data_IF_622183593823
#
_entry.id   IF_622183593823
#
_cell.length_a   1.000
_cell.length_b   1.000
_cell.length_c   1.000
_cell.angle_alpha   90.00
_cell.angle_beta   90.00
_cell.angle_gamma   90.00
#
_symmetry.space_group_name_H-M   'P 1'
#
loop_
_entity.id
_entity.type
_entity.pdbx_description
1 polymer ?
#
# COMPACT_ATOMS: atom_id res chain seq x y z
N UNK A 1 -13.99 5.78 -0.23
CA UNK A 1 -14.95 7.20 -0.92
C UNK A 1 -13.57 7.86 -1.53
N UNK A 2 -13.45 8.13 -2.56
CA UNK A 2 -12.51 8.08 -3.48
C UNK A 2 -11.68 10.03 -3.32
N UNK A 3 -11.15 10.51 -2.75
CA UNK A 3 -10.52 11.07 -2.19
C UNK A 3 -9.60 12.41 -4.14
N UNK A 4 -10.42 12.06 -5.13
CA UNK A 4 -9.99 12.86 -6.20
C UNK A 4 -9.77 14.24 -5.99
N UNK A 5 -10.24 14.76 -5.02
CA UNK A 5 -9.74 16.24 -4.90
C UNK A 5 -8.01 16.61 -3.95
N UNK A 6 -7.87 16.09 -3.17
CA UNK A 6 -6.36 15.33 -2.80
C UNK A 6 -5.50 15.47 -4.03
N UNK A 7 -5.95 14.30 -4.94
CA UNK A 7 -5.00 14.06 -5.86
C UNK A 7 -4.78 14.67 -7.07
N UNK A 8 -5.44 16.13 -7.09
CA UNK A 8 -5.59 17.29 -7.98
C UNK A 8 -4.89 18.59 -7.25
N UNK A 9 -4.91 18.47 -5.68
CA UNK A 9 -4.30 19.09 -4.86
C UNK A 9 -2.40 18.73 -5.34
N UNK A 10 -2.40 17.64 -4.83
CA UNK A 10 -0.79 16.97 -5.07
C UNK A 10 -0.45 17.31 -6.82
N UNK A 11 -0.87 17.28 -7.43
CA UNK A 11 -0.77 17.31 -9.14
C UNK A 11 -0.76 18.63 -9.54
N UNK A 12 -1.16 20.03 -9.27
CA UNK A 12 -1.57 21.26 -9.65
C UNK A 12 -0.96 22.08 -8.51
N UNK A 13 -0.92 21.64 -7.12
CA UNK A 13 -0.70 23.02 -6.76
C UNK A 13 -2.12 23.80 -6.58
N UNK A 14 -3.40 23.56 -7.08
CA UNK A 14 -4.33 24.18 -7.40
C UNK A 14 -5.54 24.27 -6.22
N UNK A 15 -5.39 25.32 -4.60
CA UNK A 15 -6.14 26.04 -3.82
C UNK A 15 -7.25 26.06 -4.71
N UNK A 16 -8.60 25.94 -4.92
CA UNK A 16 -9.96 26.28 -5.17
C UNK A 16 -10.49 27.84 -4.56
N UNK A 17 -9.29 28.99 -4.68
CA UNK A 17 -10.35 29.72 -4.22
C UNK A 17 -11.30 29.76 -5.19
N UNK A 18 -12.87 30.34 -4.54
CA UNK A 18 -14.39 30.71 -5.15
C UNK A 18 -14.09 31.86 -6.38
N UNK A 19 -14.56 31.32 -7.34
CA UNK A 19 -14.64 32.07 -8.48
C UNK A 19 -15.87 32.32 -8.63
N UNK A 20 -16.70 33.48 -8.22
CA UNK A 20 -17.55 34.02 -8.30
C UNK A 20 -17.71 34.39 -10.06
N UNK A 21 -18.61 33.40 -10.54
CA UNK A 21 -19.29 33.67 -11.96
C UNK A 21 -20.30 34.72 -12.10
N UNK A 22 -19.81 36.21 -12.84
CA UNK A 22 -20.98 36.93 -13.11
C UNK A 22 -21.50 36.67 -14.53
N UNK A 23 -22.85 36.56 -14.61
CA UNK A 23 -24.20 36.02 -15.49
C UNK A 23 -23.69 37.19 -16.06
N UNK A 24 -23.80 37.50 -17.32
CA UNK A 24 -23.63 38.94 -18.53
C UNK A 24 -25.00 38.12 -19.82
N UNK A 25 -26.21 38.31 -19.30
CA UNK A 25 -27.32 38.51 -20.34
C UNK A 25 -27.13 39.00 -21.37
N UNK A 26 -27.91 38.56 -22.43
CA UNK A 26 -28.82 39.49 -23.78
C UNK A 26 -28.56 38.35 -25.23
N UNK A 27 -29.68 37.75 -25.45
CA UNK A 27 -30.85 38.31 -26.44
C UNK A 27 -30.07 37.54 -27.80
N UNK A 28 -31.26 37.01 -28.13
CA UNK A 28 -31.49 36.98 -29.88
C UNK A 28 -32.53 35.99 -30.37
N UNK A 29 -33.81 36.68 -30.67
CA UNK A 29 -35.22 36.13 -31.31
C UNK A 29 -34.79 35.93 -32.65
N UNK A 30 -35.95 35.18 -33.32
CA UNK A 30 -35.83 34.81 -35.13
C UNK A 30 -35.06 34.24 -35.77
N UNK A 31 -35.17 32.89 -35.48
CA UNK A 31 -35.00 31.76 -36.83
C UNK A 31 -35.56 30.31 -36.49
N UNK A 32 -36.96 30.41 -36.15
CA UNK A 32 -37.96 29.49 -35.79
C UNK A 32 -38.31 28.71 -36.98
N UNK A 33 -37.72 28.12 -38.27
CA UNK A 33 -38.88 27.03 -39.18
C UNK A 33 -37.82 26.43 -39.54
N UNK A 34 -36.57 26.81 -40.10
CA UNK A 34 -35.43 25.96 -40.93
C UNK A 34 -34.68 25.23 -40.07
N UNK A 35 -34.24 25.80 -38.56
CA UNK A 35 -34.00 25.02 -37.88
C UNK A 35 -33.90 23.47 -37.04
N UNK A 36 -35.30 23.15 -37.00
CA UNK A 36 -35.86 22.01 -36.57
C UNK A 36 -34.96 20.48 -37.33
N UNK A 37 -34.80 20.79 -38.98
CA UNK A 37 -33.91 19.52 -39.73
C UNK A 37 -32.77 20.07 -39.61
N UNK A 38 -32.38 20.69 -39.33
CA UNK A 38 -30.62 20.70 -39.06
C UNK A 38 -30.38 20.55 -37.42
N UNK A 39 -30.75 20.66 -36.83
CA UNK A 39 -30.90 20.92 -35.28
C UNK A 39 -31.09 19.26 -34.68
N UNK A 40 -31.57 18.29 -35.82
CA UNK A 40 -32.28 16.82 -35.61
C UNK A 40 -30.86 16.06 -35.71
N UNK A 41 -30.57 16.18 -36.89
CA UNK A 41 -29.30 15.73 -37.53
C UNK A 41 -28.01 16.37 -36.70
N UNK A 42 -28.08 17.19 -36.24
CA UNK A 42 -26.89 18.21 -35.36
C UNK A 42 -26.76 17.00 -34.35
N UNK A 43 -27.88 16.72 -33.61
CA UNK A 43 -28.22 16.32 -31.97
C UNK A 43 -27.88 15.08 -32.13
N UNK A 44 -28.18 14.20 -33.60
CA UNK A 44 -27.71 12.68 -33.74
C UNK A 44 -26.80 12.45 -33.79
N UNK A 45 -26.20 13.17 -34.62
CA UNK A 45 -24.10 13.18 -34.72
C UNK A 45 -23.66 13.30 -33.14
N UNK A 46 -24.00 14.48 -33.03
CA UNK A 46 -23.54 14.71 -31.22
C UNK A 46 -23.62 13.45 -30.06
N UNK A 47 -24.78 12.71 -30.05
CA UNK A 47 -25.29 11.76 -29.56
C UNK A 47 -23.98 10.42 -29.83
N UNK A 48 -23.94 10.32 -31.14
CA UNK A 48 -23.30 9.01 -31.83
C UNK A 48 -21.88 9.39 -31.48
N UNK A 49 -21.49 10.82 -31.54
CA UNK A 49 -19.71 11.06 -31.02
C UNK A 49 -19.74 10.71 -29.71
N UNK A 50 -20.61 11.28 -28.70
CA UNK A 50 -20.62 10.78 -27.30
C UNK A 50 -20.61 9.47 -27.40
N UNK A 51 -21.42 9.20 -27.87
CA UNK A 51 -21.26 7.05 -27.29
C UNK A 51 -19.87 6.84 -27.91
N UNK A 52 -19.57 7.18 -29.22
CA UNK A 52 -17.74 6.25 -29.53
C UNK A 52 -16.96 6.85 -28.06
N UNK A 53 -17.12 7.98 -28.00
CA UNK A 53 -16.05 8.84 -26.84
C UNK A 53 -16.20 8.32 -25.49
N UNK A 54 -17.14 7.80 -24.92
CA UNK A 54 -17.75 7.03 -23.76
C UNK A 54 -17.26 5.32 -23.97
N UNK A 55 -17.12 5.33 -25.25
CA UNK A 55 -16.83 3.51 -25.26
C UNK A 55 -15.25 3.49 -25.58
N UNK A 56 -14.82 4.52 -26.37
CA UNK A 56 -12.74 4.59 -26.13
C UNK A 56 -12.67 4.70 -24.72
N UNK A 57 -13.73 5.73 -23.58
CA UNK A 57 -12.59 5.97 -22.52
C UNK A 57 -13.23 4.39 -21.32
N UNK A 58 -14.23 3.95 -22.40
CA UNK A 58 -14.77 2.80 -21.45
C UNK A 58 -13.55 1.69 -21.59
N UNK A 59 -12.93 1.30 -22.63
CA UNK A 59 -12.02 0.64 -23.21
C UNK A 59 -10.55 0.94 -22.28
N UNK A 60 -10.66 2.24 -22.83
CA UNK A 60 -9.02 2.88 -21.96
C UNK A 60 -9.01 2.10 -20.67
N UNK A 61 -10.26 2.60 -20.04
CA UNK A 61 -10.30 2.65 -18.33
C UNK A 61 -9.82 0.89 -18.25
N UNK A 62 -10.58 0.07 -19.11
CA UNK A 62 -10.41 -1.46 -19.08
C UNK A 62 -8.93 -1.97 -19.16
N UNK A 63 -8.73 -0.89 -20.14
CA UNK A 63 -7.09 -1.79 -20.41
C UNK A 63 -5.88 -1.56 -19.55
N UNK A 64 -6.67 0.33 -19.09
CA UNK A 64 -5.47 0.67 -17.63
C UNK A 64 -5.58 -0.67 -16.40
N UNK A 65 -7.09 -0.77 -15.89
CA UNK A 65 -7.32 -1.64 -14.92
C UNK A 65 -6.35 -3.68 -15.29
N UNK A 66 -6.38 -3.91 -16.77
CA UNK A 66 -5.42 -4.90 -17.05
C UNK A 66 -3.97 -4.38 -16.69
N UNK A 67 -3.80 -3.91 -17.20
CA UNK A 67 -2.46 -3.44 -16.57
C UNK A 67 -1.73 -3.64 -15.17
N UNK A 68 -2.82 -2.37 -14.19
CA UNK A 68 -2.69 -2.47 -12.72
C UNK A 68 -2.63 -3.71 -12.13
N UNK A 69 -3.37 -4.37 -12.99
CA UNK A 69 -3.89 -5.91 -11.84
C UNK A 69 -2.52 -7.12 -12.34
N UNK A 70 -1.80 -6.92 -14.14
CA UNK A 70 -0.81 -7.38 -14.38
C UNK A 70 0.43 -6.88 -13.11
N UNK A 71 0.47 -5.61 -13.03
CA UNK A 71 2.05 -5.17 -12.16
C UNK A 71 1.83 -5.70 -10.88
N UNK A 72 0.54 -5.52 -10.13
CA UNK A 72 0.42 -6.15 -9.08
C UNK A 72 0.81 -7.66 -8.56
N UNK A 73 0.77 -8.59 -9.60
CA UNK A 73 0.60 -10.00 -9.85
C UNK A 73 2.50 -9.93 -10.15
N UNK A 74 3.43 -9.54 -10.98
CA UNK A 74 4.66 -8.84 -11.06
C UNK A 74 5.66 -9.41 -10.08
N UNK A 75 4.95 -8.12 -8.88
CA UNK A 75 5.70 -8.03 -7.67
C UNK A 75 5.60 -9.38 -6.69
N UNK A 76 4.26 -9.80 -6.46
CA UNK A 76 4.13 -11.10 -6.22
C UNK A 76 5.31 -12.33 -6.39
N UNK A 77 5.21 -12.40 -8.03
CA UNK A 77 6.29 -13.58 -8.50
C UNK A 77 7.41 -13.83 -8.25
N UNK A 78 8.28 -12.61 -7.93
CA UNK A 78 9.36 -12.13 -7.26
C UNK A 78 9.75 -12.98 -6.20
N UNK A 79 8.69 -13.03 -5.14
CA UNK A 79 8.93 -13.48 -4.00
C UNK A 79 8.20 -14.77 -3.81
N UNK A 80 7.49 -15.45 -4.59
CA UNK A 80 7.39 -16.48 -4.88
C UNK A 80 8.29 -17.52 -5.23
N UNK A 81 9.03 -16.77 -6.21
CA UNK A 81 10.02 -17.50 -7.07
C UNK A 81 11.28 -18.04 -6.25
N UNK A 82 11.61 -16.98 -5.09
CA UNK A 82 12.66 -17.09 -3.86
C UNK A 82 12.66 -18.73 -3.23
N UNK A 83 13.58 -19.41 -3.22
CA UNK A 83 13.05 -20.82 -2.47
C UNK A 83 12.80 -20.47 -0.62
N UNK A 84 13.38 -19.57 -0.71
CA UNK A 84 13.32 -19.59 1.38
C UNK A 84 12.15 -18.96 1.31
N UNK A 85 11.80 -18.10 0.79
CA UNK A 85 10.71 -17.14 0.69
C UNK A 85 9.34 -18.36 0.87
N UNK A 86 9.36 -19.05 -0.12
CA UNK A 86 8.40 -20.31 -0.40
C UNK A 86 8.51 -21.33 0.74
N UNK A 87 9.94 -21.65 0.80
CA UNK A 87 9.28 -22.54 2.12
C UNK A 87 8.92 -21.94 3.26
N UNK A 88 8.92 -20.83 3.96
CA UNK A 88 7.90 -20.06 5.00
C UNK A 88 7.26 -19.96 4.79
N UNK A 89 6.62 -19.56 3.61
CA UNK A 89 4.89 -20.09 3.43
C UNK A 89 4.63 -21.54 3.72
N UNK A 90 4.97 -22.24 2.98
CA UNK A 90 5.09 -23.46 2.95
C UNK A 90 5.03 -24.21 4.09
N UNK A 91 5.52 -23.58 5.44
CA UNK A 91 5.88 -24.00 6.72
C UNK A 91 4.27 -23.30 7.44
N UNK A 92 4.24 -22.46 7.39
CA UNK A 92 2.38 -21.95 7.56
C UNK A 92 1.60 -22.79 7.14
N UNK A 93 1.37 -23.33 5.81
CA UNK A 93 0.52 -24.61 5.04
C UNK A 93 0.25 -25.72 6.10
N UNK A 94 1.42 -26.11 6.25
CA UNK A 94 1.58 -27.28 6.75
C UNK A 94 1.88 -27.79 8.28
N UNK A 95 1.90 -26.13 9.20
CA UNK A 95 2.25 -26.41 10.05
C UNK A 95 1.13 -25.69 11.47
N UNK A 96 0.45 -24.53 10.71
CA UNK A 96 -1.16 -23.71 11.34
C UNK A 96 -1.98 -24.57 11.13
N UNK A 97 -3.25 -24.20 12.03
CA UNK A 97 -4.40 -24.01 11.18
C UNK A 97 -5.39 -23.11 10.63
N UNK A 98 -6.04 -23.77 10.00
CA UNK A 98 -6.64 -23.00 8.20
C UNK A 98 -7.29 -21.43 8.71
N UNK A 99 -7.39 -21.42 9.97
CA UNK A 99 -8.15 -20.42 10.38
C UNK A 99 -7.50 -19.73 11.51
N UNK A 100 -6.43 -19.99 11.45
CA UNK A 100 -5.15 -18.92 12.09
C UNK A 100 -4.86 -17.53 11.21
N UNK A 101 -4.39 -16.52 11.84
CA UNK A 101 -4.53 -15.40 11.29
C UNK A 101 -2.82 -14.88 11.64
N UNK A 102 -1.99 -14.65 9.97
CA UNK A 102 -0.64 -13.69 10.25
C UNK A 102 -0.57 -12.38 10.22
N UNK A 103 -0.37 -11.91 11.54
CA UNK A 103 0.02 -10.38 11.87
C UNK A 103 1.87 -10.28 10.63
N UNK A 104 1.67 -9.08 9.77
CA UNK A 104 3.23 -9.05 8.70
C UNK A 104 2.94 -8.14 8.18
N UNK A 105 4.03 -7.48 7.80
CA UNK A 105 4.04 -6.08 6.66
C UNK A 105 3.02 -6.84 5.12
N UNK A 106 2.58 -5.62 5.02
CA UNK A 106 1.67 -5.77 3.88
C UNK A 106 1.64 -6.20 2.45
N UNK A 107 3.36 -6.33 2.04
CA UNK A 107 4.17 -6.80 1.55
C UNK A 107 3.89 -8.23 1.06
N UNK A 108 3.66 -8.63 2.26
CA UNK A 108 4.06 -10.53 2.47
C UNK A 108 2.81 -10.88 2.23
N UNK A 109 1.29 -10.08 2.28
CA UNK A 109 0.45 -11.20 2.93
C UNK A 109 -0.08 -11.56 1.15
N UNK A 110 0.50 -11.65 0.41
CA UNK A 110 0.06 -12.50 -0.66
C UNK A 110 0.64 -13.72 -0.84
N UNK A 111 1.65 -13.53 -0.03
CA UNK A 111 2.17 -15.09 0.22
C UNK A 111 1.33 -15.90 0.92
N UNK A 112 1.46 -14.99 2.45
CA UNK A 112 0.38 -15.55 3.64
C UNK A 112 -0.77 -16.21 3.13
N UNK A 113 -1.78 -15.67 2.07
CA UNK A 113 -2.90 -15.96 1.59
C UNK A 113 -3.03 -17.41 0.74
N UNK A 114 -1.82 -16.92 -0.31
CA UNK A 114 -1.96 -17.56 -1.67
C UNK A 114 -1.38 -19.21 -1.65
N UNK A 115 -0.02 -18.38 -0.75
CA UNK A 115 0.48 -20.03 -0.31
C UNK A 115 0.27 -20.77 1.08
N UNK A 116 0.43 -20.18 2.00
CA UNK A 116 -0.14 -19.99 3.56
C UNK A 116 -1.08 -21.23 3.61
N UNK A 117 -2.20 -19.85 2.67
CA UNK A 117 -3.74 -20.62 3.00
C UNK A 117 -4.07 -19.92 4.81
N UNK A 118 -3.14 -18.36 4.68
CA UNK A 118 -3.72 -18.39 6.12
C UNK A 118 -4.64 -16.74 6.10
N UNK A 119 -5.51 -16.20 7.24
CA UNK A 119 -5.51 -14.97 7.40
C UNK A 119 -4.62 -14.37 7.67
N UNK A 120 -4.45 -12.94 7.20
CA UNK A 120 -3.61 -11.54 7.60
C UNK A 120 -4.50 -10.41 7.69
N UNK A 121 -3.65 -10.15 8.89
CA UNK A 121 -4.18 -8.41 9.52
C UNK A 121 -3.97 -7.42 8.62
N UNK A 122 -3.52 -7.30 7.33
CA UNK A 122 -3.24 -6.21 6.41
C UNK A 122 -3.08 -6.77 5.36
N UNK A 123 -3.63 -6.27 4.20
CA UNK A 123 -3.23 -7.05 2.87
C UNK A 123 -3.11 -6.07 2.32
N UNK A 124 -2.90 -4.84 2.20
CA UNK A 124 -2.26 -3.21 1.64
C UNK A 124 -1.95 -2.66 2.53
N UNK A 125 -1.51 -1.21 1.73
CA UNK A 125 -0.84 -0.32 2.28
C UNK A 125 -2.14 0.28 2.69
N UNK A 126 -1.97 1.39 3.62
CA UNK A 126 -2.97 2.61 3.87
C UNK A 126 -2.58 3.31 3.04
N UNK A 127 -4.00 4.76 2.60
CA UNK A 127 -3.49 6.29 2.06
C UNK A 127 -2.52 6.71 2.65
N UNK A 128 -2.19 6.72 4.07
CA UNK A 128 -1.55 7.59 4.38
C UNK A 128 0.27 7.23 4.13
N UNK A 129 0.36 6.00 3.70
CA UNK A 129 1.82 5.69 3.21
C UNK A 129 1.51 5.33 1.88
N UNK A 130 1.04 5.74 1.05
CA UNK A 130 1.34 5.44 -0.22
C UNK A 130 2.22 5.74 -0.89
N UNK A 131 3.05 6.79 -0.55
CA UNK A 131 4.58 7.03 -1.02
C UNK A 131 5.13 6.41 -0.67
N UNK A 132 5.25 5.10 -0.19
CA UNK A 132 5.88 4.35 0.13
C UNK A 132 5.73 2.86 -0.74
N UNK A 133 4.84 2.71 -1.35
CA UNK A 133 4.35 1.91 -2.45
C UNK A 133 5.19 1.88 -3.44
N UNK A 134 6.11 0.68 -4.07
CA UNK A 134 6.94 1.39 -5.14
C UNK A 134 6.10 1.21 -6.64
N UNK A 135 5.16 0.82 -6.77
CA UNK A 135 4.65 1.43 -7.41
C UNK A 135 3.48 2.56 -8.09
N UNK A 136 3.59 2.98 -6.53
CA UNK A 136 2.53 4.63 -6.42
C UNK A 136 3.64 5.60 -6.61
N UNK A 137 4.80 5.12 -5.81
CA UNK A 137 6.16 6.26 -6.33
C UNK A 137 6.86 6.37 -7.37
N UNK A 138 6.90 5.36 -8.16
CA UNK A 138 7.50 5.36 -9.38
C UNK A 138 7.83 6.63 -10.24
N UNK A 139 8.91 7.01 -10.46
CA UNK A 139 8.87 8.61 -10.78
C UNK A 139 8.77 8.66 -12.53
N UNK A 140 9.01 7.80 -13.22
CA UNK A 140 8.74 7.87 -14.91
C UNK A 140 7.31 6.88 -14.92
N UNK A 141 6.22 6.96 -14.16
CA UNK A 141 4.91 6.79 -14.55
C UNK A 141 3.64 7.22 -14.00
N UNK A 142 3.27 8.80 -13.91
CA UNK A 142 3.07 9.83 -13.17
C UNK A 142 1.36 9.41 -13.28
N UNK A 143 0.85 8.26 -14.03
CA UNK A 143 -0.30 7.79 -14.23
C UNK A 143 -0.82 6.49 -13.52
N UNK A 144 0.29 6.33 -12.54
CA UNK A 144 0.12 5.30 -11.81
C UNK A 144 -0.88 5.71 -10.45
N UNK A 145 -0.21 6.95 -9.84
CA UNK A 145 -1.11 7.51 -8.88
C UNK A 145 -2.45 7.62 -9.03
N UNK A 146 -2.88 7.94 -10.11
CA UNK A 146 -4.47 7.55 -10.81
C UNK A 146 -5.04 6.09 -10.53
N UNK A 147 -4.41 5.39 -11.28
CA UNK A 147 -4.48 4.06 -10.97
C UNK A 147 -4.55 3.74 -9.64
N UNK A 148 -3.80 3.83 -8.85
CA UNK A 148 -3.64 3.73 -6.96
C UNK A 148 -4.76 3.90 -6.52
N UNK A 149 -5.07 5.34 -6.98
CA UNK A 149 -6.33 6.21 -6.24
C UNK A 149 -7.86 5.75 -6.61
N UNK A 150 -7.84 4.91 -7.92
CA UNK A 150 -9.02 3.89 -8.66
C UNK A 150 -8.93 3.01 -8.36
N UNK A 151 -7.92 2.26 -7.79
CA UNK A 151 -8.62 0.93 -8.31
C UNK A 151 -7.43 -0.25 -7.14
N UNK A 152 -6.69 1.07 -6.17
CA UNK A 152 -5.48 -0.02 -5.32
C UNK A 152 -6.42 -0.09 -3.73
N UNK A 153 -7.01 -1.32 -3.25
CA UNK A 153 -7.36 -1.39 -2.19
C UNK A 153 -6.73 -1.35 -0.66
N UNK A 154 -6.93 0.37 -1.06
CA UNK A 154 -6.22 0.86 0.73
C UNK A 154 -6.84 0.47 2.03
N UNK A 155 -5.45 -0.29 2.46
CA UNK A 155 -6.62 -0.51 4.08
C UNK A 155 -6.43 0.84 5.14
N UNK A 156 -7.43 0.40 6.11
CA UNK A 156 -8.09 1.20 6.94
C UNK A 156 -6.51 2.18 7.70
N UNK A 157 -6.48 3.13 7.50
CA UNK A 157 -4.96 3.79 8.65
C UNK A 157 -4.63 3.71 9.96
N UNK A 158 -6.04 3.36 10.54
CA UNK A 158 -5.89 2.78 11.88
C UNK A 158 -5.62 1.56 12.28
N UNK A 159 -5.76 0.64 11.07
CA UNK A 159 -5.51 -0.55 10.94
C UNK A 159 -3.87 -0.80 10.66
N UNK A 160 -3.70 -0.32 9.70
CA UNK A 160 -1.65 -0.23 9.30
C UNK A 160 -1.17 0.55 10.43
N UNK A 161 -1.69 1.49 10.57
CA UNK A 161 -0.80 1.96 12.25
C UNK A 161 -0.76 1.02 13.25
N UNK A 162 -1.82 0.71 13.54
CA UNK A 162 -1.38 -0.37 14.48
C UNK A 162 -0.43 -1.76 14.17
N UNK A 163 -0.72 -2.06 13.04
CA UNK A 163 0.37 -2.95 12.66
C UNK A 163 1.97 -2.66 12.37
N UNK A 164 1.48 -1.00 12.04
CA UNK A 164 2.90 -0.83 12.42
C UNK A 164 3.67 -0.31 14.04
N UNK A 165 2.77 -0.43 14.68
CA UNK A 165 2.76 0.15 16.41
C UNK A 165 3.52 -1.24 17.19
N UNK A 166 2.53 -2.47 16.44
CA UNK A 166 3.42 -3.99 16.78
C UNK A 166 3.98 -3.40 16.68
N UNK A 167 5.02 -3.71 15.29
CA UNK A 167 6.42 -4.09 14.89
C UNK A 167 7.07 -2.85 15.40
N UNK A 168 7.10 -1.33 15.71
CA UNK A 168 8.03 -0.50 16.72
C UNK A 168 7.82 -0.46 18.09
N UNK A 169 7.25 -1.35 18.78
CA UNK A 169 7.13 -1.46 20.06
C UNK A 169 8.51 -2.32 20.52
N UNK A 170 8.86 -2.17 22.01
CA UNK A 170 9.72 -2.64 22.61
C UNK A 170 9.81 -3.83 22.42
N UNK A 171 10.96 -4.46 22.38
CA UNK A 171 10.85 -6.06 22.72
C UNK A 171 11.65 -6.54 24.05
N UNK A 172 11.48 -5.86 24.90
CA UNK A 172 11.67 -5.70 26.51
C UNK A 172 10.27 -6.06 27.03
N UNK A 173 8.90 -5.10 26.48
CA UNK A 173 7.89 -5.52 26.75
C UNK A 173 6.65 -5.21 26.07
N UNK A 174 6.29 -6.33 25.41
CA UNK A 174 5.53 -6.58 24.73
C UNK A 174 3.86 -6.65 24.88
N UNK A 175 3.50 -6.20 25.84
CA UNK A 175 2.64 -6.07 25.92
C UNK A 175 1.43 -4.76 25.05
N UNK A 176 1.85 -4.43 24.58
CA UNK A 176 1.33 -2.89 23.37
C UNK A 176 0.94 -3.99 22.49
N UNK A 177 2.06 -4.89 21.85
CA UNK A 177 2.02 -5.56 21.14
C UNK A 177 0.98 -6.73 21.00
N UNK A 178 0.92 -7.45 22.19
CA UNK A 178 -0.02 -8.38 22.23
C UNK A 178 -1.29 -8.02 22.27
N UNK A 179 -1.99 -6.85 22.81
CA UNK A 179 -3.17 -5.95 22.69
C UNK A 179 -3.24 -5.74 21.57
N UNK A 180 -2.31 -5.42 20.71
CA UNK A 180 -2.77 -5.32 18.95
C UNK A 180 -2.90 -6.73 18.54
N UNK A 181 -2.18 -7.59 18.64
CA UNK A 181 -2.18 -8.66 17.91
C UNK A 181 -3.70 -9.38 18.56
N UNK A 182 -3.96 -9.52 19.72
CA UNK A 182 -5.65 -9.74 20.58
C UNK A 182 -6.55 -8.87 20.00
N UNK A 183 -6.09 -7.40 19.75
CA UNK A 183 -7.34 -6.91 18.64
C UNK A 183 -7.92 -7.28 17.52
N UNK A 184 -6.67 -8.17 16.58
CA UNK A 184 -6.66 -8.14 15.22
C UNK A 184 -6.99 -9.97 15.10
N UNK A 185 -6.90 -10.81 16.31
CA UNK A 185 -7.02 -11.80 16.40
C UNK A 185 -5.92 -12.97 16.03
N UNK A 186 -4.50 -11.99 15.71
CA UNK A 186 -3.26 -12.65 14.98
C UNK A 186 -2.75 -13.59 16.05
N UNK A 187 -2.55 -15.08 15.51
CA UNK A 187 -1.61 -15.93 16.21
C UNK A 187 -0.38 -16.39 16.30
N UNK A 188 0.43 -15.04 14.89
CA UNK A 188 1.47 -15.72 14.61
C UNK A 188 1.59 -14.29 13.94
N UNK A 189 3.00 -14.10 13.81
CA UNK A 189 3.95 -12.74 13.79
C UNK A 189 5.09 -13.05 12.44
N UNK A 190 5.33 -12.36 11.31
CA UNK A 190 6.03 -13.07 10.40
C UNK A 190 7.07 -11.30 10.27
N UNK A 191 8.16 -11.84 10.07
CA UNK A 191 9.40 -11.02 9.56
C UNK A 191 10.17 -11.47 8.93
N UNK A 192 10.52 -10.73 7.64
CA UNK A 192 11.36 -11.26 6.78
C UNK A 192 13.09 -10.31 6.89
N UNK A 193 14.64 -11.06 6.84
CA UNK A 193 15.19 -10.22 6.76
C UNK A 193 15.60 -8.86 5.98
N UNK A 194 15.15 -8.45 5.01
CA UNK A 194 14.49 -7.75 4.22
C UNK A 194 13.96 -6.16 4.61
N UNK A 195 12.86 -6.84 5.62
CA UNK A 195 12.30 -5.89 6.39
C UNK A 195 13.10 -4.48 7.11
N UNK A 196 14.11 -4.72 7.36
CA UNK A 196 14.95 -3.32 8.10
C UNK A 196 15.70 -2.30 6.90
N UNK A 197 15.09 -3.05 5.30
CA UNK A 197 14.82 -1.47 4.13
C UNK A 197 13.65 -1.34 4.33
N UNK A 198 12.96 -1.82 4.72
CA UNK A 198 10.89 -1.16 4.65
C UNK A 198 11.63 -0.37 5.89
N UNK A 199 12.19 -0.72 6.73
CA UNK A 199 11.37 0.05 8.39
C UNK A 199 11.47 1.59 8.34
N UNK A 200 11.57 2.18 7.13
CA UNK A 200 11.64 3.79 7.84
C UNK A 200 9.43 3.84 7.06
N UNK A 201 9.39 2.42 6.28
CA UNK A 201 7.96 2.57 5.69
C UNK A 201 7.06 2.48 7.56
N UNK A 202 7.43 1.35 7.71
CA UNK A 202 6.69 0.83 8.96
C UNK A 202 6.96 2.39 9.76
N UNK A 203 7.90 2.87 10.24
CA UNK A 203 8.14 3.86 11.34
C UNK A 203 7.18 5.41 11.01
N UNK A 204 7.55 5.70 9.40
CA UNK A 204 6.36 6.11 9.30
C UNK A 204 4.71 5.97 9.17
N UNK A 205 4.26 4.36 9.13
CA UNK A 205 2.72 4.24 9.36
C UNK A 205 2.31 4.17 11.06
N UNK A 206 3.70 4.09 11.86
CA UNK A 206 3.45 4.11 13.29
C UNK A 206 3.22 5.52 13.78
N UNK A 207 3.81 6.56 12.46
CA UNK A 207 3.79 8.37 12.82
C UNK A 207 5.13 8.87 13.87
N UNK A 208 5.89 7.44 14.37
CA UNK A 208 7.30 7.80 15.08
C UNK A 208 8.39 8.74 14.30
N UNK A 209 8.84 9.49 15.09
CA UNK A 209 10.52 9.92 14.41
C UNK A 209 11.13 8.88 14.37
N UNK A 210 11.73 8.85 12.68
CA UNK A 210 13.03 8.16 12.20
C UNK A 210 13.87 8.04 12.97
N UNK A 211 14.50 9.01 13.63
CA UNK A 211 15.63 9.49 14.11
C UNK A 211 15.81 8.95 15.18
N UNK A 212 14.68 8.25 16.11
CA UNK A 212 14.60 8.12 17.38
C UNK A 212 15.32 6.23 17.33
N UNK A 213 14.44 6.04 16.21
CA UNK A 213 14.75 4.34 15.41
C UNK A 213 15.95 4.08 15.13
N UNK A 214 16.44 5.10 13.64
CA UNK A 214 17.37 4.59 13.28
C UNK A 214 18.24 5.67 13.43
N UNK A 215 19.77 5.03 13.06
CA UNK A 215 20.92 5.97 12.94
C UNK A 215 21.84 5.97 11.59
N UNK A 216 21.88 7.84 11.67
CA UNK A 216 22.51 7.62 10.12
C UNK A 216 23.87 8.13 10.64
N UNK A 217 24.85 7.28 9.73
CA UNK A 217 26.48 7.24 10.00
C UNK A 217 26.87 8.28 10.19
N UNK A 218 27.71 8.66 10.96
CA UNK A 218 28.52 9.78 11.07
C UNK A 218 29.33 10.45 9.51
N UNK A 219 29.79 8.89 8.90
CA UNK A 219 30.82 9.45 7.66
C UNK A 219 30.40 9.37 6.38
N UNK A 220 29.06 9.83 6.18
CA UNK A 220 28.22 9.97 4.95
C UNK A 220 29.39 10.72 4.00
N UNK A 221 29.86 11.51 4.57
CA UNK A 221 31.20 12.42 3.52
C UNK A 221 32.50 11.67 3.29
N UNK A 222 32.60 10.60 4.06
CA UNK A 222 33.83 9.74 4.17
C UNK A 222 34.11 9.04 2.68
N UNK A 223 33.31 8.80 1.61
CA UNK A 223 33.32 8.43 0.40
C UNK A 223 33.37 6.45 0.80
N UNK A 224 33.30 5.78 1.99
CA UNK A 224 32.91 4.91 2.55
C UNK A 224 31.15 4.57 2.36
N UNK A 225 30.98 4.18 1.40
CA UNK A 225 30.00 3.50 1.16
C UNK A 225 28.93 2.35 1.67
N UNK A 226 29.68 1.93 2.67
CA UNK A 226 29.54 0.87 3.86
C UNK A 226 28.69 0.62 5.05
N UNK A 227 28.85 1.92 5.22
CA UNK A 227 27.24 2.19 6.40
C UNK A 227 26.13 2.36 6.26
N UNK A 228 25.10 1.61 6.31
CA UNK A 228 24.26 1.32 5.98
C UNK A 228 23.54 1.74 7.26
N UNK A 229 22.25 2.46 7.36
CA UNK A 229 21.46 2.96 8.59
C UNK A 229 21.24 2.04 9.40
N UNK A 230 21.45 1.98 10.80
CA UNK A 230 21.22 0.65 11.59
C UNK A 230 20.54 1.39 12.86
N UNK A 231 19.44 -0.02 13.22
CA UNK A 231 18.58 0.01 14.39
C UNK A 231 19.39 0.93 15.96
N UNK A 232 18.74 1.72 16.05
CA UNK A 232 19.62 2.48 17.64
C UNK A 232 18.41 1.75 18.79
N UNK A 233 17.58 1.03 18.25
CA UNK A 233 16.30 1.04 19.26
C UNK A 233 16.06 -0.74 19.02
N UNK A 234 15.90 -1.56 20.40
CA UNK A 234 15.64 -2.86 19.86
C UNK A 234 13.99 -3.17 20.24
N UNK A 235 13.32 -3.15 18.68
CA UNK A 235 11.66 -3.31 18.68
C UNK A 235 11.73 -4.59 18.14
N UNK A 236 10.41 -5.24 18.62
CA UNK A 236 9.79 -5.95 17.85
C UNK A 236 10.07 -6.71 16.89
N UNK A 237 10.16 -5.77 15.31
CA UNK A 237 10.67 -6.06 14.31
C UNK A 237 12.49 -6.54 14.11
N UNK A 238 12.90 -5.83 15.03
CA UNK A 238 14.60 -5.78 14.73
C UNK A 238 14.72 -6.98 15.32
N UNK A 239 13.96 -7.42 16.62
CA UNK A 239 14.21 -8.31 17.12
C UNK A 239 14.11 -10.12 16.58
N UNK A 240 12.58 -9.54 15.14
CA UNK A 240 12.67 -11.02 14.60
C UNK A 240 13.28 -10.86 13.34
N UNK A 241 13.61 -9.76 12.69
CA UNK A 241 14.61 -9.86 11.81
C UNK A 241 16.07 -10.43 12.23
N UNK A 242 16.66 -9.90 13.45
CA UNK A 242 17.22 -10.49 13.70
C UNK A 242 17.41 -12.31 14.44
N UNK A 243 16.36 -12.43 14.55
CA UNK A 243 15.64 -14.13 15.49
C UNK A 243 16.00 -14.23 16.36
N UNK A 244 16.74 -13.03 17.40
CA UNK A 244 16.21 -13.14 18.44
C UNK A 244 15.21 -13.21 19.00
N UNK A 245 15.47 -13.83 20.89
CA UNK A 245 14.16 -14.55 22.03
C UNK A 245 13.45 -13.59 21.86
N UNK A 246 11.98 -13.21 22.25
CA UNK A 246 11.26 -12.35 22.32
C UNK A 246 10.54 -12.74 23.54
N UNK A 247 10.41 -12.25 24.78
CA UNK A 247 9.80 -12.68 26.16
C UNK A 247 7.94 -12.18 25.70
N UNK A 248 7.62 -13.91 25.90
CA UNK A 248 6.11 -13.63 25.01
C UNK A 248 5.74 -14.15 24.07
N UNK A 249 6.97 -14.30 22.63
CA UNK A 249 6.21 -15.08 21.83
C UNK A 249 6.93 -15.95 21.50
N UNK A 250 6.66 -17.01 21.04
CA UNK A 250 7.77 -18.22 20.46
C UNK A 250 7.96 -18.28 19.29
N UNK A 251 9.47 -18.59 18.96
CA UNK A 251 10.00 -18.71 17.48
C UNK A 251 10.04 -20.08 17.14
N UNK A 252 8.88 -20.02 15.96
CA UNK A 252 8.25 -21.54 15.57
C UNK A 252 8.65 -21.78 14.51
N UNK A 253 9.42 -20.93 13.23
CA UNK A 253 10.13 -20.96 12.39
C UNK A 253 11.47 -19.77 11.72
N UNK A 254 12.59 -20.29 11.60
CA UNK A 254 13.46 -19.53 11.09
C UNK A 254 14.78 -20.50 9.85
N UNK A 255 14.15 -19.25 9.02
CA UNK A 255 15.54 -19.79 7.74
C UNK A 255 16.38 -19.40 7.25
N UNK A 256 16.68 -18.05 8.29
CA UNK A 256 18.07 -17.16 7.80
C UNK A 256 16.99 -15.99 7.19
N UNK A 257 15.91 -16.03 6.05
CA UNK A 257 15.49 -15.47 5.65
C UNK A 257 13.97 -14.99 6.09
N UNK A 258 12.99 -16.00 6.28
CA UNK A 258 11.75 -15.48 6.68
C UNK A 258 11.70 -15.75 8.56
N UNK A 259 11.22 -15.22 9.54
CA UNK A 259 11.08 -15.63 10.80
C UNK A 259 9.46 -15.74 11.25
N UNK A 260 9.31 -16.55 11.65
CA UNK A 260 7.68 -17.03 11.90
C UNK A 260 7.46 -16.81 13.68
N UNK A 261 7.08 -16.22 14.32
CA UNK A 261 6.76 -16.17 15.90
C UNK A 261 5.11 -16.63 16.38
N UNK A 262 5.25 -17.34 16.63
CA UNK A 262 3.49 -17.34 17.74
C UNK A 262 3.32 -16.50 18.98
N UNK A 263 2.60 -16.30 18.61
CA UNK A 263 1.84 -15.10 19.59
C UNK A 263 1.27 -15.75 20.71
N UNK A 264 2.28 -15.60 21.76
CA UNK A 264 1.21 -16.36 23.27
C UNK A 264 0.45 -15.40 24.31
#
# INVERSE_FOLDING_TARGET
MVRLGEIVEDWTGWCPKKQRVNNASGTDFLQEETSMRTQSRTRSRMTGIAIILALVLAVALVGMRLEFADLQSQDWLYFANDSEGLEGYQWLANNTEEDETVLAWWDYADGIEKIGHRGVVINEASWEIKNTIAGYAHPRKPWHKIEYALWYPFEPGEKVKDVADFFVSGSEDVTAAREIAQKYGADYALATSDDLGKYFAVLMAAGVNYHDYMAIPSNFSSGNSDERPYPKRQTILTSMVSGDDIEGFSKEFDNGRMKIYKLV
#
